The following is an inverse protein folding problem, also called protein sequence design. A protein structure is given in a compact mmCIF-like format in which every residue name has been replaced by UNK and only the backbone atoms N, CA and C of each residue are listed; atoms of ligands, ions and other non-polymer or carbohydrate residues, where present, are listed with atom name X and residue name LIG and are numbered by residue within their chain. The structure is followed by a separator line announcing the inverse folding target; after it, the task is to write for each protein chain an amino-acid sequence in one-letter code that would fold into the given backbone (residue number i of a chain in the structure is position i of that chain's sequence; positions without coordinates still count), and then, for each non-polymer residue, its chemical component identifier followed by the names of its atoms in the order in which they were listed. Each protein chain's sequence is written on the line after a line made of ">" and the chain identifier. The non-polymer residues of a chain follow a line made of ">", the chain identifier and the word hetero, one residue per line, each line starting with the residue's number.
data_IF_084238258514
#
_entry.id   IF_084238258514
#
_cell.length_a   1.000
_cell.length_b   1.000
_cell.length_c   1.000
_cell.angle_alpha   90.00
_cell.angle_beta   90.00
_cell.angle_gamma   90.00
#
_symmetry.space_group_name_H-M   'P 1'
#
loop_
_entity.id
_entity.type
_entity.pdbx_description
1 polymer ?
#
# COMPACT_ATOMS: atom_id res chain seq x y z
N UNK A 1 -6.63 2.70 16.07
CA UNK A 1 -5.87 1.79 15.83
C UNK A 1 -5.44 0.81 16.48
N UNK A 2 -5.53 0.81 17.64
CA UNK A 2 -5.11 0.08 18.69
C UNK A 2 -5.92 -1.46 18.81
N UNK A 3 -7.64 -1.39 19.02
CA UNK A 3 -8.36 -2.85 19.00
C UNK A 3 -8.21 -3.54 17.20
N UNK A 4 -7.39 -2.23 16.47
CA UNK A 4 -7.76 -2.96 14.85
C UNK A 4 -6.45 -3.61 14.90
N UNK A 5 -5.04 -3.46 15.57
CA UNK A 5 -3.74 -3.80 15.79
C UNK A 5 -3.84 -5.42 16.39
N UNK A 6 -4.55 -5.18 17.46
CA UNK A 6 -4.77 -6.49 18.65
C UNK A 6 -5.68 -7.44 17.55
N UNK A 7 -6.08 -7.11 17.02
CA UNK A 7 -7.17 -8.18 15.91
C UNK A 7 -6.60 -8.73 15.10
N UNK A 8 -5.12 -8.28 14.66
CA UNK A 8 -4.71 -8.53 13.19
C UNK A 8 -5.82 -8.41 12.09
N UNK A 9 -6.73 -7.57 12.37
CA UNK A 9 -7.95 -6.92 11.05
C UNK A 9 -6.87 -6.19 10.00
N UNK A 10 -6.70 -7.18 8.90
CA UNK A 10 -6.35 -6.21 7.78
C UNK A 10 -7.62 -5.19 6.68
N UNK A 11 -6.19 -4.05 7.06
CA UNK A 11 -7.52 -2.82 6.39
C UNK A 11 -7.18 -2.19 5.07
N UNK A 12 -7.65 -2.50 4.34
CA UNK A 12 -7.66 -2.41 2.81
C UNK A 12 -7.45 -0.60 2.76
N UNK A 13 -6.54 -0.09 2.61
CA UNK A 13 -6.67 1.86 2.15
C UNK A 13 -6.65 1.68 0.59
N UNK A 14 -7.80 3.31 0.71
CA UNK A 14 -7.82 3.48 -1.02
C UNK A 14 -7.48 4.34 -1.47
N UNK A 15 -5.74 5.31 -1.58
CA UNK A 15 -5.56 6.43 -1.77
C UNK A 15 -6.51 7.33 -2.64
N UNK A 16 -6.47 6.80 -3.71
CA UNK A 16 -7.38 7.62 -4.87
C UNK A 16 -8.95 7.49 -4.54
N UNK A 17 -9.30 7.08 -4.03
CA UNK A 17 -10.80 7.00 -3.34
C UNK A 17 -10.72 7.69 -2.36
N UNK A 18 -9.70 8.24 -0.87
CA UNK A 18 -9.92 8.50 0.05
C UNK A 18 -9.80 10.05 -0.11
N UNK A 19 -8.87 10.32 -1.26
CA UNK A 19 -8.84 12.14 -1.11
C UNK A 19 -9.80 12.40 -1.47
N UNK A 20 -10.69 13.45 -0.89
CA UNK A 20 -12.01 13.97 -0.90
C UNK A 20 -11.74 15.47 -0.81
N UNK A 21 -11.26 16.35 -1.60
CA UNK A 21 -10.99 17.63 -0.76
C UNK A 21 -12.02 18.54 -0.37
N UNK A 22 -13.42 18.15 -1.00
CA UNK A 22 -14.60 18.82 -0.97
C UNK A 22 -15.74 18.41 0.10
N UNK A 23 -14.74 17.17 0.95
CA UNK A 23 -15.63 16.29 2.18
C UNK A 23 -15.01 17.09 3.45
N UNK A 24 -15.40 17.42 4.32
CA UNK A 24 -15.54 17.64 5.72
C UNK A 24 -14.51 16.03 6.54
N UNK A 25 -13.39 16.43 6.65
CA UNK A 25 -12.99 15.38 7.76
C UNK A 25 -12.26 14.37 7.06
N UNK A 26 -12.19 14.79 5.30
CA UNK A 26 -11.61 13.51 4.43
C UNK A 26 -10.32 14.58 4.65
N UNK A 27 -9.36 13.25 4.02
CA UNK A 27 -8.12 13.44 3.67
C UNK A 27 -7.64 15.23 2.16
N UNK A 28 -7.27 15.59 2.26
CA UNK A 28 -7.38 17.15 1.14
C UNK A 28 -5.85 16.75 -0.03
N UNK A 29 -5.43 15.19 0.61
CA UNK A 29 -3.99 15.00 -0.25
C UNK A 29 -3.42 13.89 0.49
N UNK A 30 -2.74 12.80 -0.52
CA UNK A 30 -1.75 11.98 -0.23
C UNK A 30 -0.97 11.82 0.82
N UNK A 31 -0.33 13.10 1.10
CA UNK A 31 0.42 13.15 2.44
C UNK A 31 -0.69 13.32 3.73
N UNK A 32 -1.57 13.73 3.81
CA UNK A 32 -2.38 13.85 4.86
C UNK A 32 -3.31 12.27 5.39
N UNK A 33 -3.05 11.45 4.13
CA UNK A 33 -3.30 10.22 4.49
C UNK A 33 -3.16 9.20 5.71
N UNK A 34 -3.96 8.75 6.76
CA UNK A 34 -3.50 8.46 7.94
C UNK A 34 -2.88 6.60 7.76
N UNK A 35 -2.36 7.01 6.72
CA UNK A 35 -1.99 4.93 6.43
C UNK A 35 -0.75 5.06 7.08
N UNK A 36 0.28 6.08 7.15
CA UNK A 36 1.45 5.91 8.03
C UNK A 36 1.46 6.04 9.49
N UNK A 37 0.58 6.73 9.85
CA UNK A 37 0.16 6.49 10.83
C UNK A 37 -0.43 5.21 11.73
N UNK A 38 -1.26 4.86 10.52
CA UNK A 38 -1.96 3.50 11.17
C UNK A 38 -0.68 1.97 10.97
N UNK A 39 0.44 2.26 9.72
CA UNK A 39 1.30 1.54 9.66
C UNK A 39 2.02 1.18 11.00
N UNK A 40 2.59 2.85 11.38
CA UNK A 40 3.39 2.90 12.76
C UNK A 40 2.27 2.36 14.03
N UNK A 41 1.01 2.36 13.70
CA UNK A 41 0.19 1.77 15.03
C UNK A 41 0.09 0.33 14.92
N UNK A 42 1.03 -0.17 14.20
CA UNK A 42 0.79 -1.73 13.64
C UNK A 42 -0.42 -2.17 12.80
N UNK A 43 -1.35 -1.04 12.81
CA UNK A 43 -2.68 -2.01 11.84
C UNK A 43 -1.91 -2.76 10.63
N UNK A 44 -2.58 -4.03 10.36
CA UNK A 44 -1.97 -3.99 9.02
C UNK A 44 -2.70 -3.89 7.82
N UNK A 45 -1.81 -2.85 7.05
CA UNK A 45 -2.76 -2.20 5.77
C UNK A 45 -2.38 -3.30 5.14
N UNK A 46 -3.08 -2.68 3.46
CA UNK A 46 -3.02 -3.49 2.14
C UNK A 46 -3.26 -2.63 1.47
N UNK A 47 -3.60 -2.30 0.23
CA UNK A 47 -3.73 -1.72 -0.85
C UNK A 47 -4.91 -2.25 -1.57
N UNK A 48 -5.67 -1.03 -2.17
CA UNK A 48 -6.90 -1.09 -3.00
C UNK A 48 -7.64 -0.02 -3.55
N UNK A 49 -7.89 -0.29 -5.19
CA UNK A 49 -8.27 0.74 -5.90
C UNK A 49 -9.52 1.57 -6.09
N UNK A 50 -10.01 0.89 -4.70
CA UNK A 50 -11.91 0.76 -4.82
C UNK A 50 -12.41 0.58 -5.86
N UNK A 51 -12.60 1.82 -6.50
CA UNK A 51 -13.29 1.87 -8.23
C UNK A 51 -12.82 2.43 -8.79
N UNK A 52 -12.25 1.47 -10.58
CA UNK A 52 -11.55 1.93 -11.21
C UNK A 52 -11.98 3.38 -11.74
N UNK A 53 -13.11 3.67 -12.19
CA UNK A 53 -13.57 4.39 -12.61
C UNK A 53 -14.48 5.31 -12.12
N UNK A 54 -14.62 5.73 -10.86
CA UNK A 54 -15.47 6.77 -9.57
C UNK A 54 -14.41 7.29 -8.78
N UNK A 55 -13.28 6.89 -8.58
CA UNK A 55 -12.14 7.35 -7.53
C UNK A 55 -10.59 7.83 -8.44
N UNK A 56 -10.28 8.89 -7.70
CA UNK A 56 -9.39 9.15 -8.03
C UNK A 56 -9.46 10.67 -8.93
N UNK A 57 -8.48 10.94 -9.68
CA UNK A 57 -8.51 11.99 -10.80
C UNK A 57 -7.92 11.43 -12.02
N UNK A 58 -7.89 12.65 -13.08
CA UNK A 58 -7.33 11.99 -14.56
C UNK A 58 -6.10 12.04 -14.73
N UNK A 59 -5.42 12.86 -13.44
CA UNK A 59 -4.07 12.45 -13.34
C UNK A 59 -3.35 11.83 -12.13
N UNK A 60 -4.58 11.10 -11.34
CA UNK A 60 -4.09 10.24 -10.26
C UNK A 60 -5.33 9.37 -10.47
N UNK A 61 -5.14 8.23 -11.96
CA UNK A 61 -6.29 7.57 -11.57
C UNK A 61 -6.11 5.97 -10.85
N UNK A 62 -7.15 5.68 -10.64
CA UNK A 62 -7.49 4.59 -9.20
C UNK A 62 -7.50 3.25 -9.97
N UNK A 63 -5.59 2.83 -9.94
CA UNK A 63 -5.30 1.38 -10.51
C UNK A 63 -3.95 1.14 -9.26
N UNK A 64 -4.18 0.16 -9.73
CA UNK A 64 -3.08 -0.90 -8.19
C UNK A 64 -1.93 -0.36 -8.78
N UNK A 65 -1.26 -0.15 -9.81
CA UNK A 65 0.15 1.18 -9.58
C UNK A 65 0.37 2.09 -9.31
N UNK A 66 -0.80 3.24 -9.70
CA UNK A 66 -0.97 4.18 -9.05
C UNK A 66 -1.11 4.42 -7.24
N UNK A 67 -1.44 2.86 -6.82
CA UNK A 67 -2.02 3.04 -5.47
C UNK A 67 -0.58 2.99 -4.74
N UNK A 68 0.30 1.83 -5.33
CA UNK A 68 1.48 1.85 -5.09
C UNK A 68 2.25 2.74 -5.00
N UNK A 69 2.47 3.66 -6.40
CA UNK A 69 2.97 4.73 -6.23
C UNK A 69 3.09 6.15 -5.80
N UNK A 70 1.35 6.43 -5.43
CA UNK A 70 1.41 7.34 -4.27
C UNK A 70 1.74 6.89 -2.67
N UNK A 71 1.60 5.60 -2.51
CA UNK A 71 1.86 5.03 -1.12
C UNK A 71 3.40 5.33 -1.08
N UNK A 72 3.92 5.07 -2.18
CA UNK A 72 5.61 4.77 -1.71
C UNK A 72 6.51 6.17 -1.84
N UNK A 73 6.09 7.15 -2.64
CA UNK A 73 6.16 8.30 -2.74
C UNK A 73 5.64 9.27 -2.40
N UNK A 74 4.77 9.46 -1.63
CA UNK A 74 3.78 10.69 -0.92
C UNK A 74 3.92 10.57 0.17
N UNK A 75 3.95 9.28 0.50
CA UNK A 75 3.55 8.79 2.12
C UNK A 75 5.01 8.69 3.35
N UNK A 76 4.54 8.41 4.46
CA UNK A 76 5.94 8.15 4.82
C UNK A 76 6.25 6.91 4.89
N UNK A 77 4.86 6.15 4.26
CA UNK A 77 5.25 4.50 4.73
C UNK A 77 6.51 4.32 3.90
N UNK A 78 7.04 5.23 2.65
CA UNK A 78 8.10 4.59 1.66
C UNK A 78 7.89 3.32 0.95
N UNK A 79 9.37 3.37 0.18
CA UNK A 79 9.32 1.90 -0.76
C UNK A 79 8.85 0.72 0.59
N UNK A 80 10.14 0.83 2.19
CA UNK A 80 9.92 -0.46 2.67
C UNK A 80 8.75 -1.18 2.96
N UNK A 81 7.85 0.18 3.50
CA UNK A 81 6.71 0.04 4.27
C UNK A 81 5.40 -0.28 3.04
N UNK A 82 5.63 0.23 1.69
CA UNK A 82 5.06 -0.47 0.61
C UNK A 82 5.20 -1.66 0.18
N UNK A 83 6.38 -2.28 0.67
CA UNK A 83 6.81 -4.25 0.32
C UNK A 83 5.77 -4.80 1.41
N UNK A 84 5.69 -4.26 2.30
CA UNK A 84 5.00 -4.56 3.60
C UNK A 84 3.59 -5.01 3.02
N UNK A 85 3.06 -3.69 3.11
CA UNK A 85 1.43 -3.64 2.41
C UNK A 85 1.10 -4.34 1.43
N UNK A 86 2.03 -4.99 0.52
CA UNK A 86 1.87 -5.76 -0.79
C UNK A 86 1.95 -7.40 0.00
N UNK A 87 2.74 -7.63 1.07
CA UNK A 87 2.65 -8.84 1.29
C UNK A 87 1.62 -8.96 2.28
N UNK A 88 1.01 -8.15 2.96
CA UNK A 88 -0.36 -8.05 4.17
C UNK A 88 -0.90 -8.31 2.90
N UNK A 89 -1.59 -7.99 1.94
CA UNK A 89 -2.72 -8.09 0.70
C UNK A 89 -2.65 -9.33 1.04
N UNK A 90 -1.36 -9.87 -0.14
CA UNK A 90 -1.44 -10.98 -0.06
C UNK A 90 -2.01 -12.54 1.00
N UNK A 91 -1.45 -11.99 2.11
CA UNK A 91 -1.97 -13.03 3.34
C UNK A 91 -3.06 -12.43 3.68
N UNK A 92 -3.83 -11.59 3.64
CA UNK A 92 -5.14 -11.17 3.93
C UNK A 92 -5.93 -11.70 2.81
N UNK A 93 -5.41 -12.06 1.53
CA UNK A 93 -6.62 -12.74 0.58
C UNK A 93 -7.35 -13.84 1.29
N UNK A 94 -9.06 -13.93 0.94
CA UNK A 94 -9.71 -15.07 1.45
C UNK A 94 -9.62 -16.32 0.75
N UNK A 95 -8.23 -16.42 -0.23
CA UNK A 95 -7.97 -17.93 -0.26
C UNK A 95 -7.61 -19.15 0.38
N UNK A 96 -8.32 -20.59 -0.05
CA UNK A 96 -8.43 -21.89 0.66
C UNK A 96 -6.84 -22.22 1.62
N UNK A 97 -6.68 -22.29 3.02
CA UNK A 97 -5.53 -22.40 3.37
C UNK A 97 -4.20 -22.83 2.39
N UNK A 98 -4.27 -24.06 1.91
CA UNK A 98 -3.06 -24.80 1.12
C UNK A 98 -3.06 -23.74 -0.44
N UNK A 99 -4.45 -22.89 -0.55
CA UNK A 99 -3.86 -22.77 -2.24
C UNK A 99 -3.21 -21.02 -1.81
N UNK A 100 -3.54 -20.56 -0.32
CA UNK A 100 -2.63 -19.29 -0.13
C UNK A 100 -1.48 -19.67 0.58
N UNK A 101 -0.98 -20.62 0.99
CA UNK A 101 0.61 -20.90 1.40
C UNK A 101 1.18 -20.90 0.22
N UNK A 102 0.49 -21.74 -1.25
CA UNK A 102 1.15 -21.93 -2.74
C UNK A 102 1.11 -21.06 -3.51
N UNK A 103 0.11 -19.09 -3.14
CA UNK A 103 0.21 -18.38 -3.41
C UNK A 103 0.91 -17.19 -3.16
N UNK A 104 1.07 -17.26 -1.59
CA UNK A 104 2.33 -16.55 -0.36
C UNK A 104 3.51 -16.61 -1.27
N UNK A 105 4.21 -18.36 -1.34
CA UNK A 105 5.34 -18.68 -1.82
C UNK A 105 5.76 -17.56 -3.00
N UNK A 106 4.68 -18.06 -4.06
CA UNK A 106 5.05 -17.40 -5.65
C UNK A 106 5.16 -15.82 -5.65
N UNK A 107 4.09 -15.46 -4.99
CA UNK A 107 4.06 -13.91 -4.80
C UNK A 107 5.10 -13.42 -3.94
N UNK A 108 5.60 -14.20 -2.57
CA UNK A 108 6.95 -13.69 -2.30
C UNK A 108 8.20 -13.35 -3.08
N UNK A 109 8.22 -14.53 -3.93
CA UNK A 109 9.75 -14.89 -4.86
C UNK A 109 9.47 -13.60 -5.85
N UNK A 110 8.20 -13.34 -6.37
CA UNK A 110 7.91 -12.37 -7.51
C UNK A 110 8.62 -10.87 -7.47
N UNK A 111 7.79 -10.81 -6.12
CA UNK A 111 7.75 -9.51 -5.41
C UNK A 111 9.37 -8.97 -4.94
N UNK A 112 10.28 -10.06 -4.35
CA UNK A 112 11.68 -9.92 -4.29
C UNK A 112 12.47 -10.16 -5.61
N UNK A 113 11.92 -10.75 -6.55
CA UNK A 113 13.09 -10.88 -7.91
C UNK A 113 12.49 -9.43 -8.75
N UNK A 114 11.39 -8.70 -8.60
CA UNK A 114 11.16 -6.93 -8.79
C UNK A 114 11.89 -6.42 -8.10
N UNK A 115 11.70 -6.68 -6.55
CA UNK A 115 12.50 -5.55 -5.43
C UNK A 115 13.84 -5.56 -6.14
N UNK A 116 14.63 -6.71 -6.53
CA UNK A 116 16.22 -6.50 -7.12
C UNK A 116 16.37 -5.83 -8.01
N UNK A 117 15.13 -6.10 -8.72
CA UNK A 117 15.91 -5.76 -10.20
C UNK A 117 15.44 -4.03 -10.48
N UNK A 118 14.27 -3.32 -9.67
CA UNK A 118 13.83 -2.26 -9.82
C UNK A 118 13.81 -1.49 -8.60
N UNK A 119 13.46 -1.89 -7.43
CA UNK A 119 13.81 -1.08 -6.34
C UNK A 119 15.30 -0.81 -5.86
N UNK A 120 15.95 -1.97 -5.44
CA UNK A 120 16.87 -1.83 -5.23
C UNK A 120 17.76 -0.70 -5.88
N UNK A 121 18.27 -0.98 -7.45
CA UNK A 121 19.48 -0.13 -7.65
C UNK A 121 18.71 1.62 -7.20
N UNK A 122 17.09 1.94 -7.30
CA UNK A 122 16.44 3.28 -7.43
C UNK A 122 16.89 3.39 -5.45
N UNK A 123 16.75 2.91 -4.94
CA UNK A 123 17.38 3.13 -3.23
C UNK A 123 18.84 3.53 -3.23
N UNK A 124 19.19 2.62 -3.46
CA UNK A 124 20.77 2.64 -3.82
C UNK A 124 21.22 4.48 -4.74
N UNK A 125 20.67 4.67 -5.57
CA UNK A 125 21.09 6.22 -6.55
C UNK A 125 20.43 7.00 -5.38
N UNK A 126 19.39 7.14 -4.58
CA UNK A 126 19.26 7.70 -3.94
C UNK A 126 20.07 8.50 -2.72
N UNK A 127 20.60 7.22 -2.29
CA UNK A 127 21.38 7.37 -0.65
C UNK A 127 23.34 8.04 -1.19
N UNK A 128 23.12 7.53 -2.84
CA UNK A 128 24.44 8.01 -3.28
C UNK A 128 24.61 9.61 -3.97
N UNK A 129 23.31 9.78 -3.91
CA UNK A 129 23.39 11.25 -4.03
C UNK A 129 23.10 12.32 -2.99
N UNK A 130 23.39 11.81 -1.70
CA UNK A 130 23.43 12.87 -0.78
C UNK A 130 24.88 12.60 0.06
#
# INVERSE_FOLDING_TARGET
>A
TARVAEMAVTVEVCLTSNIKPWRQGAPKSVAEHPVAQMVAAGVTCALSSDNLVLSGTVERQADSTMELALLAQETAVGWPGAKAVLLNGAAGAFLPKEQKAQFMERYAAALEAAWAEHVTPLLARVRGNV
#
